data_IF_876542606565
#
_entry.id   IF_876542606565
#
_cell.length_a   1.000
_cell.length_b   1.000
_cell.length_c   1.000
_cell.angle_alpha   90.00
_cell.angle_beta   90.00
_cell.angle_gamma   90.00
#
_symmetry.space_group_name_H-M   'P 1'
#
loop_
_entity.id
_entity.type
_entity.pdbx_description
1 polymer ?
#
# COMPACT_ATOMS: atom_id res chain seq x y z
N UNK A 1 -2.16 11.03 -10.05
CA UNK A 1 -2.32 10.22 -8.54
C UNK A 1 -1.73 10.88 -7.91
N UNK A 2 -1.78 11.25 -6.78
CA UNK A 2 -0.96 11.72 -5.52
C UNK A 2 -1.41 10.27 -4.68
N UNK A 3 -0.09 9.95 -3.75
CA UNK A 3 -0.40 9.14 -2.88
C UNK A 3 -0.51 10.28 -1.46
N UNK A 4 -1.50 10.13 -0.50
CA UNK A 4 -2.18 10.80 0.87
C UNK A 4 -0.63 9.86 1.88
N UNK A 5 -0.03 10.51 1.97
CA UNK A 5 0.79 11.10 3.24
C UNK A 5 0.12 11.48 4.59
N UNK A 6 -0.14 10.98 5.19
CA UNK A 6 -0.39 11.46 7.03
C UNK A 6 0.81 12.54 7.04
N UNK A 7 0.74 13.43 8.49
CA UNK A 7 1.90 14.01 8.59
C UNK A 7 2.96 13.54 9.37
N UNK A 8 2.95 12.11 9.78
CA UNK A 8 4.08 11.31 9.86
C UNK A 8 5.11 10.36 9.21
N UNK A 9 4.52 10.74 7.47
CA UNK A 9 4.82 9.91 6.23
C UNK A 9 4.86 8.56 6.14
N UNK A 10 3.12 8.67 6.78
CA UNK A 10 2.44 7.44 6.95
C UNK A 10 1.72 7.15 5.53
N UNK A 11 1.94 5.88 4.58
CA UNK A 11 0.57 5.60 3.67
C UNK A 11 -0.04 4.43 4.03
N UNK A 12 -1.50 5.09 4.52
CA UNK A 12 -2.15 3.80 4.07
C UNK A 12 -3.53 4.20 3.43
N UNK A 13 -3.38 3.15 2.42
CA UNK A 13 -4.54 2.88 1.61
C UNK A 13 -5.26 1.90 1.45
N UNK A 14 -6.95 2.11 1.45
CA UNK A 14 -7.70 0.55 1.16
C UNK A 14 -8.00 0.70 -0.41
N UNK A 15 -7.50 -0.21 -1.30
CA UNK A 15 -8.16 -0.40 -2.68
C UNK A 15 -8.85 -1.35 -2.85
N UNK A 16 -10.36 -1.36 -2.74
CA UNK A 16 -11.17 -2.29 -3.50
C UNK A 16 -11.26 -2.99 -4.23
N UNK A 17 -12.11 -4.06 -4.16
CA UNK A 17 -11.94 -4.67 -5.47
C UNK A 17 -10.66 -5.41 -5.94
N UNK A 18 -9.46 -5.06 -5.82
CA UNK A 18 -8.24 -5.47 -5.76
C UNK A 18 -7.67 -7.07 -5.71
N UNK A 19 -7.53 -7.45 -6.56
CA UNK A 19 -7.09 -8.79 -6.28
C UNK A 19 -5.71 -9.07 -5.08
N UNK A 20 -5.78 -10.10 -4.77
CA UNK A 20 -4.79 -10.20 -3.59
C UNK A 20 -3.25 -10.63 -4.65
N UNK A 21 -3.35 -11.01 -5.63
CA UNK A 21 -2.69 -11.35 -6.75
C UNK A 21 -1.48 -10.10 -6.63
N UNK A 22 -2.16 -8.97 -6.35
CA UNK A 22 -1.80 -7.31 -7.11
C UNK A 22 -0.82 -7.22 -5.70
N UNK A 23 -0.96 -7.96 -4.20
CA UNK A 23 -0.05 -7.71 -3.29
C UNK A 23 1.70 -7.27 -3.57
N UNK A 24 2.03 -8.21 -3.97
CA UNK A 24 3.05 -8.82 -4.34
C UNK A 24 3.62 -7.73 -5.51
N UNK A 25 2.91 -7.03 -6.54
CA UNK A 25 3.11 -5.72 -7.05
C UNK A 25 3.15 -4.75 -6.68
N UNK A 26 2.53 -4.66 -5.85
CA UNK A 26 1.99 -3.43 -4.66
C UNK A 26 3.06 -3.01 -3.77
N UNK A 27 3.65 -4.41 -3.43
CA UNK A 27 4.72 -4.28 -2.37
C UNK A 27 6.44 -3.98 -3.25
N UNK A 28 6.17 -4.54 -4.33
CA UNK A 28 7.50 -3.89 -5.17
C UNK A 28 7.49 -2.65 -5.74
N UNK A 29 6.85 -2.00 -5.83
CA UNK A 29 6.29 -0.53 -6.53
C UNK A 29 6.57 0.35 -5.22
N UNK A 30 6.34 -0.06 -3.89
CA UNK A 30 6.26 0.48 -2.63
C UNK A 30 7.83 0.74 -2.36
N UNK A 31 8.59 -0.30 -2.55
CA UNK A 31 9.95 -0.46 -2.30
C UNK A 31 10.80 0.88 -3.26
N UNK A 32 10.41 0.62 -4.52
CA UNK A 32 10.84 0.97 -5.11
C UNK A 32 10.78 2.66 -5.40
N UNK A 33 9.52 3.21 -4.56
CA UNK A 33 9.58 4.65 -4.02
C UNK A 33 10.00 4.95 -3.13
N UNK A 34 11.11 4.14 -2.46
CA UNK A 34 11.55 4.66 -1.28
C UNK A 34 10.37 4.50 -0.04
N UNK A 35 9.35 3.70 -0.19
CA UNK A 35 8.84 3.95 1.50
C UNK A 35 9.55 2.28 2.04
N UNK A 36 9.22 2.65 3.06
CA UNK A 36 9.85 1.43 3.86
C UNK A 36 8.99 1.04 4.84
N UNK A 37 8.99 0.09 5.66
CA UNK A 37 7.63 -0.48 6.51
C UNK A 37 6.27 -1.12 5.67
N UNK A 38 6.70 -1.83 4.29
CA UNK A 38 5.51 -1.87 3.22
C UNK A 38 5.00 -2.98 4.09
N UNK A 39 3.14 -3.06 3.95
CA UNK A 39 2.61 -4.37 4.21
C UNK A 39 1.21 -4.36 3.54
N UNK A 40 1.00 -5.36 2.51
CA UNK A 40 -0.46 -5.34 2.24
C UNK A 40 -1.23 -6.56 2.53
N UNK A 41 -2.38 -6.21 3.05
CA UNK A 41 -3.27 -7.51 3.88
C UNK A 41 -4.66 -7.60 2.75
N UNK A 42 -4.64 -8.64 2.45
CA UNK A 42 -6.12 -8.74 2.08
C UNK A 42 -6.86 -8.59 3.05
N UNK A 43 -7.85 -7.93 2.61
CA UNK A 43 -9.16 -7.66 3.47
C UNK A 43 -10.58 -7.96 2.40
N UNK A 44 -11.45 -8.23 3.54
CA UNK A 44 -12.97 -8.16 2.73
C UNK A 44 -13.52 -7.00 1.77
N UNK A 45 -13.25 -7.91 0.33
CA UNK A 45 -13.35 -7.19 -0.97
C UNK A 45 -12.23 -6.26 -1.13
N UNK A 46 -10.76 -6.31 -0.67
CA UNK A 46 -10.08 -5.73 -1.66
C UNK A 46 -8.23 -5.83 -0.69
N UNK A 47 -7.69 -4.55 -1.14
CA UNK A 47 -6.29 -5.03 -0.74
C UNK A 47 -6.03 -3.63 0.36
N UNK A 48 -5.35 -3.72 1.56
CA UNK A 48 -5.31 -3.08 2.32
C UNK A 48 -3.55 -2.45 2.66
N UNK A 49 -3.15 -1.05 1.81
CA UNK A 49 -1.50 -1.16 1.81
C UNK A 49 -1.61 -0.35 3.13
N UNK A 50 -0.18 -0.21 3.79
CA UNK A 50 0.50 0.55 4.47
C UNK A 50 2.33 0.78 4.38
N UNK A 51 2.45 1.74 4.12
CA UNK A 51 3.92 1.92 4.29
C UNK A 51 4.48 3.29 4.97
N UNK A 52 5.27 3.39 5.46
CA UNK A 52 6.24 4.21 6.00
C UNK A 52 7.16 5.59 5.06
N UNK A 53 7.26 6.42 5.02
CA UNK A 53 8.19 7.22 4.07
C UNK A 53 9.17 8.28 4.79
#
# INVERSE_FOLDING_TARGET
MGLYLDSKGELRLFVPQCRPLAASVVLFRLKRQGFSRCSVEESEGGLLIRAQR
#
